data_IF_288950055356
#
_entry.id   IF_288950055356
#
_cell.length_a   1.000
_cell.length_b   1.000
_cell.length_c   1.000
_cell.angle_alpha   90.00
_cell.angle_beta   90.00
_cell.angle_gamma   90.00
#
_symmetry.space_group_name_H-M   'P 1'
#
loop_
_entity.id
_entity.type
_entity.pdbx_description
1 polymer ?
#
# COMPACT_ATOMS: atom_id res chain seq x y z
N UNK A 1 -7.35 -16.26 -1.91
CA UNK A 1 -8.30 -17.16 -1.62
C UNK A 1 -8.41 -17.04 -0.48
N UNK A 2 -9.57 -16.25 0.37
CA UNK A 2 -9.56 -16.31 1.39
C UNK A 2 -10.56 -17.70 2.06
N UNK A 3 -10.80 -18.23 1.45
CA UNK A 3 -11.32 -19.91 1.39
C UNK A 3 -10.86 -20.68 1.76
N UNK A 4 -10.21 -20.52 0.09
CA UNK A 4 -9.07 -21.91 -0.37
C UNK A 4 -8.05 -21.85 0.33
N UNK A 5 -7.60 -20.63 0.68
CA UNK A 5 -6.08 -20.13 1.35
C UNK A 5 -5.20 -20.34 0.02
N UNK A 6 -5.42 -20.43 -1.13
CA UNK A 6 -5.03 -20.10 -2.58
C UNK A 6 -4.82 -18.67 -2.73
N UNK A 7 -2.92 -18.61 -2.98
CA UNK A 7 -2.63 -17.64 -3.89
C UNK A 7 -2.91 -17.26 -4.68
N UNK A 8 -3.54 -16.15 -5.44
CA UNK A 8 -4.53 -16.39 -6.86
C UNK A 8 -3.29 -14.87 -7.58
N UNK A 9 -2.65 -14.52 -6.99
CA UNK A 9 -1.60 -13.56 -7.64
C UNK A 9 -0.64 -13.17 -6.19
N UNK A 10 0.72 -13.12 -6.70
CA UNK A 10 1.94 -12.48 -6.16
C UNK A 10 3.16 -11.94 -6.93
N UNK A 11 3.23 -10.70 -6.25
CA UNK A 11 4.22 -10.37 -6.92
C UNK A 11 5.42 -9.87 -5.72
N UNK A 12 7.12 -10.23 -6.05
CA UNK A 12 7.50 -10.25 -4.74
C UNK A 12 9.20 -9.56 -5.20
N UNK A 13 9.39 -9.12 -4.02
CA UNK A 13 10.70 -8.16 -4.39
C UNK A 13 11.98 -9.41 -4.35
N UNK A 14 13.04 -8.86 -5.07
CA UNK A 14 14.26 -9.87 -5.16
C UNK A 14 14.71 -9.82 -4.21
N UNK A 15 15.36 -10.96 -3.55
CA UNK A 15 16.42 -11.30 -2.41
C UNK A 15 17.22 -10.12 -2.14
N UNK A 16 17.86 -9.76 -2.95
CA UNK A 16 18.72 -8.75 -3.41
C UNK A 16 18.75 -7.13 -2.49
N UNK A 17 17.40 -7.36 -3.10
CA UNK A 17 16.90 -5.65 -3.01
C UNK A 17 16.28 -5.51 -1.80
N UNK A 18 15.93 -6.20 -0.90
CA UNK A 18 15.73 -6.60 0.89
C UNK A 18 16.84 -5.91 1.09
N UNK A 19 17.82 -7.18 1.23
CA UNK A 19 19.24 -6.96 1.49
C UNK A 19 19.55 -5.29 1.99
N UNK A 20 19.31 -4.53 0.23
CA UNK A 20 20.03 -3.19 -0.02
C UNK A 20 18.92 -2.16 0.81
N UNK A 21 17.83 -2.23 0.70
CA UNK A 21 16.75 -1.48 1.73
C UNK A 21 17.09 -1.33 3.40
N UNK A 22 17.28 -2.86 3.69
CA UNK A 22 18.39 -3.29 5.09
C UNK A 22 19.39 -2.44 5.42
N UNK A 23 20.30 -2.58 4.82
CA UNK A 23 21.53 -2.09 4.91
C UNK A 23 21.38 -0.24 4.45
N UNK A 24 20.58 0.03 3.28
CA UNK A 24 20.42 1.85 3.05
C UNK A 24 19.67 1.86 4.65
N UNK A 25 18.32 1.56 4.88
CA UNK A 25 17.53 2.27 6.05
C UNK A 25 18.26 2.30 7.47
N UNK A 26 19.79 1.70 8.16
CA UNK A 26 20.75 1.41 8.78
C UNK A 26 21.81 2.95 8.58
N UNK A 27 22.27 2.61 6.83
CA UNK A 27 23.30 3.80 7.06
C UNK A 27 22.70 5.16 7.08
N UNK A 28 20.79 5.51 6.63
CA UNK A 28 20.48 6.56 6.82
C UNK A 28 19.67 6.68 8.22
N UNK A 29 20.03 6.19 9.15
CA UNK A 29 19.57 5.98 10.53
C UNK A 29 18.15 6.40 10.43
N UNK A 30 17.31 5.50 9.67
CA UNK A 30 15.85 4.81 9.64
C UNK A 30 15.52 3.59 9.84
N UNK A 31 14.34 3.23 10.10
CA UNK A 31 13.48 1.68 10.20
C UNK A 31 13.31 1.32 8.52
N UNK A 32 13.55 0.17 8.32
CA UNK A 32 12.59 -0.42 7.55
C UNK A 32 11.99 -1.99 7.90
N UNK A 33 10.75 -1.79 7.50
CA UNK A 33 9.64 -3.08 8.14
C UNK A 33 9.28 -3.21 7.08
N UNK A 34 8.26 -5.21 7.18
CA UNK A 34 7.75 -5.61 6.20
C UNK A 34 6.59 -6.48 7.11
N UNK A 35 5.49 -7.33 6.52
CA UNK A 35 4.73 -7.51 7.24
C UNK A 35 5.04 -9.22 6.95
N UNK A 36 4.38 -9.74 7.93
CA UNK A 36 4.17 -11.58 8.09
C UNK A 36 3.14 -11.80 9.26
N UNK A 37 2.36 -12.20 8.49
CA UNK A 37 1.05 -13.08 8.87
C UNK A 37 -0.21 -12.21 9.80
N UNK A 38 0.12 -10.91 9.27
CA UNK A 38 -0.96 -9.73 9.51
C UNK A 38 -0.39 -9.06 10.39
N UNK A 39 1.18 -8.83 11.04
CA UNK A 39 1.81 -8.25 11.94
C UNK A 39 2.83 -7.57 10.89
N UNK A 40 3.24 -6.56 11.86
CA UNK A 40 4.88 -5.85 11.36
C UNK A 40 6.20 -6.62 11.98
N UNK A 41 7.26 -6.76 11.10
CA UNK A 41 8.21 -7.24 11.63
C UNK A 41 9.24 -5.96 11.09
N UNK A 42 9.99 -5.47 12.42
CA UNK A 42 10.80 -4.85 12.10
C UNK A 42 11.95 -4.53 13.16
N UNK A 43 13.03 -3.92 12.90
CA UNK A 43 14.40 -4.47 13.98
C UNK A 43 14.08 -2.83 15.56
N UNK A 44 12.88 -2.26 15.22
CA UNK A 44 12.61 -1.62 16.49
C UNK A 44 11.15 -2.07 17.13
N UNK A 45 10.65 -2.02 18.27
CA UNK A 45 9.09 -1.93 18.27
C UNK A 45 8.76 -0.54 19.51
N UNK A 46 9.86 0.58 19.29
CA UNK A 46 9.47 1.50 20.30
C UNK A 46 9.32 3.31 19.08
N UNK A 47 10.32 3.00 18.21
CA UNK A 47 10.23 3.74 16.92
C UNK A 47 8.50 4.71 16.45
N UNK A 48 8.80 5.86 16.58
CA UNK A 48 7.65 6.66 16.73
C UNK A 48 6.72 6.43 15.05
N UNK A 49 7.45 5.81 13.77
CA UNK A 49 6.87 5.77 13.01
C UNK A 49 6.73 4.12 12.43
N UNK A 50 7.23 3.28 13.58
CA UNK A 50 6.84 2.00 13.00
C UNK A 50 5.61 1.91 14.20
N UNK A 51 5.95 2.52 15.11
CA UNK A 51 4.03 2.42 15.88
C UNK A 51 3.41 3.06 15.37
N UNK A 52 3.61 3.96 14.40
CA UNK A 52 2.39 5.15 13.62
C UNK A 52 1.71 3.74 12.80
N UNK A 53 2.50 3.30 11.99
CA UNK A 53 2.14 1.65 11.07
C UNK A 53 1.53 0.49 11.81
N UNK A 54 1.72 0.49 13.05
CA UNK A 54 1.37 -0.31 13.55
C UNK A 54 -0.31 -0.26 14.02
N UNK A 55 -0.24 1.04 14.79
CA UNK A 55 -1.88 1.66 14.87
C UNK A 55 -2.84 2.03 13.66
N UNK A 56 -2.02 2.61 12.51
CA UNK A 56 -2.85 2.58 11.21
C UNK A 56 -3.29 1.46 11.05
N UNK A 57 -2.35 -0.33 11.20
CA UNK A 57 -3.29 -1.27 10.86
C UNK A 57 -3.49 -1.77 11.76
N UNK A 58 -3.66 -1.45 12.68
CA UNK A 58 -4.28 -1.82 14.42
C UNK A 58 -3.84 -3.26 14.44
N UNK A 59 -2.65 -3.19 14.15
CA UNK A 59 -1.33 -4.56 14.60
C UNK A 59 -0.57 -4.52 15.43
N UNK A 60 0.38 -5.47 15.96
CA UNK A 60 1.50 -5.82 16.35
C UNK A 60 2.76 -5.56 15.69
N UNK A 61 3.69 -5.48 16.33
CA UNK A 61 4.93 -5.55 16.12
C UNK A 61 5.95 -6.58 16.70
N UNK A 62 6.32 -7.60 15.34
CA UNK A 62 7.71 -8.51 15.81
C UNK A 62 8.72 -7.88 16.14
N UNK A 63 9.59 -7.75 16.70
CA UNK A 63 10.73 -7.47 17.21
C UNK A 63 11.72 -8.57 16.64
N UNK A 64 12.55 -8.29 15.53
CA UNK A 64 13.87 -8.76 15.30
C UNK A 64 15.13 -8.01 15.32
N UNK A 65 15.84 -9.05 15.58
CA UNK A 65 17.24 -8.00 15.98
C UNK A 65 18.16 -8.21 14.37
N UNK A 66 17.81 -8.85 13.56
CA UNK A 66 17.87 -8.30 11.99
C UNK A 66 17.19 -9.04 11.11
N UNK A 67 16.27 -7.62 10.01
CA UNK A 67 14.78 -7.98 9.49
C UNK A 67 15.63 -8.49 8.25
N UNK A 68 16.81 -8.75 7.82
CA UNK A 68 16.96 -9.24 6.66
C UNK A 68 16.92 -10.56 7.10
N UNK A 69 17.63 -11.02 8.06
CA UNK A 69 18.36 -12.56 8.24
C UNK A 69 16.31 -13.15 8.90
N UNK A 70 15.83 -12.41 9.37
CA UNK A 70 14.30 -12.47 9.42
C UNK A 70 13.57 -12.81 8.22
N UNK A 71 13.60 -12.62 7.13
CA UNK A 71 12.61 -12.31 5.81
C UNK A 71 13.32 -13.85 5.47
N UNK A 72 12.50 -14.78 5.16
CA UNK A 72 13.23 -15.67 4.66
C UNK A 72 11.55 -16.51 3.77
N UNK A 73 10.93 -15.46 3.48
CA UNK A 73 9.75 -16.09 2.83
C UNK A 73 9.25 -14.88 1.53
N UNK A 74 8.39 -15.18 0.89
CA UNK A 74 8.50 -14.34 -0.34
C UNK A 74 7.63 -12.76 0.28
N UNK A 75 8.16 -11.91 0.05
CA UNK A 75 7.56 -10.51 0.46
C UNK A 75 7.26 -9.44 -0.90
N UNK A 76 6.30 -9.06 -0.64
CA UNK A 76 5.21 -7.97 -1.98
C UNK A 76 5.86 -6.67 -1.44
N UNK A 77 6.02 -6.01 -0.31
CA UNK A 77 6.25 -4.83 0.11
C UNK A 77 7.40 -4.57 1.06
N UNK A 78 7.78 -3.52 0.88
CA UNK A 78 8.94 -3.01 2.47
C UNK A 78 8.65 -1.40 2.37
N UNK A 79 8.86 -1.12 3.84
CA UNK A 79 8.28 0.27 4.60
C UNK A 79 9.42 0.77 5.30
N UNK A 80 10.06 1.86 4.29
CA UNK A 80 11.22 2.55 5.41
C UNK A 80 10.34 3.44 5.78
N UNK A 81 10.76 3.70 7.02
CA UNK A 81 10.24 4.62 7.93
C UNK A 81 10.92 5.64 8.84
N UNK A 82 10.57 7.28 8.70
CA UNK A 82 11.62 8.45 9.46
C UNK A 82 10.94 9.54 9.19
N UNK A 83 12.26 10.53 9.04
CA UNK A 83 11.82 11.61 8.39
C UNK A 83 12.07 12.02 7.14
N UNK A 84 11.47 12.53 7.05
CA UNK A 84 11.29 12.82 4.90
C UNK A 84 12.98 12.65 4.64
N UNK A 85 13.78 13.80 4.74
CA UNK A 85 14.94 14.35 4.64
C UNK A 85 15.63 12.57 4.63
N UNK A 86 15.96 12.08 5.28
CA UNK A 86 16.69 10.79 5.87
C UNK A 86 16.05 9.41 4.54
N UNK A 87 14.79 9.61 4.06
CA UNK A 87 14.02 8.81 2.93
C UNK A 87 14.62 8.89 1.50
N UNK A 88 14.88 10.77 1.52
CA UNK A 88 15.08 10.88 0.15
C UNK A 88 16.38 9.93 -0.68
N UNK A 89 17.26 10.08 0.37
CA UNK A 89 18.54 9.53 -0.17
C UNK A 89 18.49 8.08 -0.36
N UNK A 90 17.80 7.06 0.47
CA UNK A 90 17.49 6.24 0.48
C UNK A 90 16.88 5.60 -0.82
N UNK A 91 15.20 5.93 -1.31
CA UNK A 91 14.65 5.94 -2.23
C UNK A 91 15.38 6.10 -3.85
N UNK A 92 16.25 7.00 -3.72
CA UNK A 92 17.35 7.58 -5.07
C UNK A 92 17.77 6.66 -5.11
N UNK A 93 18.79 6.05 -3.63
CA UNK A 93 19.99 4.75 -4.18
C UNK A 93 19.18 3.66 -4.31
N UNK A 94 18.10 2.87 -4.44
CA UNK A 94 16.74 2.24 -4.83
C UNK A 94 16.65 2.32 -6.30
N UNK A 95 16.17 3.26 -6.51
CA UNK A 95 15.77 3.28 -8.01
C UNK A 95 16.50 3.48 -8.66
N UNK A 96 17.88 4.01 -8.31
CA UNK A 96 19.03 4.23 -9.54
C UNK A 96 19.72 2.47 -9.69
N UNK A 97 19.57 2.00 -8.69
CA UNK A 97 19.98 0.59 -8.63
C UNK A 97 19.24 -0.68 -9.37
N UNK A 98 18.03 -0.50 -8.82
CA UNK A 98 17.04 -1.30 -9.38
C UNK A 98 16.12 -0.85 -10.01
N UNK A 99 16.10 -0.51 -10.88
CA UNK A 99 15.24 0.84 -12.19
C UNK A 99 15.11 -0.65 -13.11
N UNK A 100 13.47 -0.54 -13.34
CA UNK A 100 12.39 -1.57 -14.07
C UNK A 100 12.50 -3.03 -13.00
N UNK A 101 12.84 -2.83 -11.96
CA UNK A 101 12.73 -4.43 -10.98
C UNK A 101 12.01 -3.64 -10.05
N UNK A 102 12.07 -2.48 -9.50
CA UNK A 102 11.09 -1.93 -8.06
C UNK A 102 10.52 -0.54 -8.94
N UNK A 103 9.49 -0.48 -8.09
CA UNK A 103 9.03 0.56 -8.02
C UNK A 103 9.06 1.56 -6.25
N UNK A 104 9.38 2.86 -6.39
CA UNK A 104 9.29 2.98 -4.78
C UNK A 104 8.71 5.02 -4.46
N UNK A 105 7.78 5.08 -3.53
CA UNK A 105 6.79 6.45 -3.84
C UNK A 105 6.46 6.55 -2.23
N UNK A 106 6.13 7.85 -1.47
CA UNK A 106 5.89 7.90 -0.68
C UNK A 106 4.06 7.64 -0.36
N UNK A 107 3.09 6.78 0.09
CA UNK A 107 2.27 7.25 0.71
C UNK A 107 1.64 8.47 1.63
N UNK A 108 2.99 8.77 2.61
CA UNK A 108 2.80 9.59 3.56
C UNK A 108 4.56 10.21 3.27
N UNK A 109 4.92 11.51 3.43
CA UNK A 109 6.23 12.10 4.24
C UNK A 109 7.16 11.48 4.92
N UNK A 110 6.72 10.57 5.30
CA UNK A 110 6.86 9.57 6.55
C UNK A 110 7.19 8.40 6.26
N UNK A 111 6.33 7.52 5.49
CA UNK A 111 6.54 6.56 4.72
C UNK A 111 7.30 6.48 3.08
N UNK A 112 8.21 5.55 3.26
CA UNK A 112 8.58 5.45 1.88
C UNK A 112 8.19 3.79 1.68
N UNK A 113 7.41 3.47 0.99
CA UNK A 113 6.93 2.11 0.08
C UNK A 113 7.86 1.78 -0.80
N UNK A 114 8.40 0.23 -0.96
CA UNK A 114 9.03 -0.04 -1.62
C UNK A 114 8.68 -1.31 -2.12
N UNK A 115 7.89 -1.67 -3.66
CA UNK A 115 7.37 -2.82 -4.25
C UNK A 115 7.99 -2.88 -5.48
N UNK A 116 7.80 -4.53 -5.71
CA UNK A 116 7.68 -5.17 -7.39
C UNK A 116 7.34 -3.51 -8.29
N UNK A 117 8.22 -3.81 -9.31
CA UNK A 117 8.09 -2.59 -10.31
C UNK A 117 6.69 -2.94 -11.20
N UNK A 118 5.83 -2.10 -11.66
CA UNK A 118 4.35 -2.16 -12.13
C UNK A 118 3.50 -2.40 -10.57
N UNK A 119 3.49 -3.15 -9.77
CA UNK A 119 2.41 -3.09 -8.72
C UNK A 119 2.30 -1.92 -8.24
N UNK A 120 1.05 -1.48 -8.68
CA UNK A 120 0.22 -0.23 -7.96
C UNK A 120 -1.09 -1.16 -8.26
N UNK A 121 -1.73 0.32 -7.56
CA UNK A 121 -3.37 -0.49 -7.16
C UNK A 121 -4.21 -0.93 -8.45
N UNK A 122 -3.96 0.40 -9.72
CA UNK A 122 -4.62 0.01 -11.39
C UNK A 122 -4.32 -1.77 -11.75
N UNK A 123 -2.92 -1.65 -11.64
CA UNK A 123 -2.56 -2.66 -12.38
C UNK A 123 -3.51 -4.11 -11.45
N UNK A 124 -3.04 -4.27 -10.16
CA UNK A 124 -3.06 -5.16 -9.30
C UNK A 124 -4.32 -5.71 -9.42
N UNK A 125 -5.73 -4.62 -9.64
CA UNK A 125 -6.81 -4.70 -9.81
C UNK A 125 -7.34 -5.51 -11.18
N UNK A 126 -6.70 -4.67 -12.33
CA UNK A 126 -6.43 -5.03 -13.71
C UNK A 126 -6.14 -7.26 -13.89
N UNK A 127 -5.75 -6.84 -12.70
CA UNK A 127 -5.03 -8.35 -12.78
C UNK A 127 -5.83 -9.37 -12.06
N UNK A 128 -6.64 -8.68 -11.20
CA UNK A 128 -7.58 -9.70 -10.18
C UNK A 128 -8.81 -9.54 -11.26
N UNK A 129 -9.44 -8.25 -11.84
CA UNK A 129 -10.37 -8.39 -12.70
C UNK A 129 -10.40 -9.51 -13.62
N UNK A 130 -8.86 -9.87 -14.23
CA UNK A 130 -8.83 -10.92 -15.35
C UNK A 130 -8.73 -11.78 -14.73
N UNK A 131 -8.30 -12.37 -13.92
CA UNK A 131 -8.60 -13.74 -12.86
C UNK A 131 -10.04 -13.90 -12.57
N UNK A 132 -10.73 -12.98 -12.29
CA UNK A 132 -12.24 -13.19 -11.72
C UNK A 132 -13.40 -13.19 -13.13
N UNK A 133 -12.70 -12.94 -14.42
CA UNK A 133 -13.79 -12.42 -15.59
C UNK A 133 -14.47 -11.21 -15.20
N UNK A 134 -13.71 -10.68 -14.50
CA UNK A 134 -14.55 -8.86 -14.53
C UNK A 134 -14.18 -7.88 -14.96
N UNK A 135 -15.25 -6.87 -16.04
CA UNK A 135 -14.57 -6.23 -16.62
C UNK A 135 -14.57 -4.72 -15.68
N UNK A 136 -13.62 -3.53 -16.24
CA UNK A 136 -13.37 -2.48 -15.62
C UNK A 136 -14.62 -1.68 -15.29
N UNK A 137 -15.79 -1.61 -16.16
CA UNK A 137 -17.24 -1.36 -15.69
C UNK A 137 -17.75 -2.16 -14.70
N UNK A 138 -17.38 -3.24 -14.13
CA UNK A 138 -18.28 -3.79 -13.00
C UNK A 138 -17.26 -3.21 -12.02
N UNK A 139 -16.69 -2.73 -12.11
CA UNK A 139 -15.91 -2.01 -10.53
C UNK A 139 -16.16 -1.25 -9.95
N UNK A 140 -16.25 -1.13 -8.82
CA UNK A 140 -16.25 0.36 -7.89
C UNK A 140 -15.31 0.68 -7.20
N UNK A 141 -14.65 1.15 -7.59
CA UNK A 141 -13.60 1.93 -6.96
C UNK A 141 -13.88 2.87 -5.45
N UNK A 142 -13.53 2.71 -4.67
CA UNK A 142 -13.49 3.74 -3.14
C UNK A 142 -11.75 4.37 -2.83
N UNK A 143 -11.94 6.04 -3.26
CA UNK A 143 -10.06 5.99 -2.49
C UNK A 143 -10.35 7.76 -1.91
N UNK A 144 -9.55 7.82 -0.70
CA UNK A 144 -9.23 9.68 -0.47
C UNK A 144 -8.05 9.53 -0.78
N UNK A 145 -7.08 9.46 -1.05
CA UNK A 145 -5.64 9.41 -1.04
C UNK A 145 -5.34 9.99 -2.80
N UNK A 146 -3.78 10.17 -3.07
CA UNK A 146 -2.81 10.84 -3.97
C UNK A 146 -2.88 9.13 -4.97
N UNK A 147 -2.61 8.01 -4.10
CA UNK A 147 -2.40 6.70 -4.75
C UNK A 147 -3.03 6.09 -5.10
N UNK A 148 -4.98 6.53 -4.54
CA UNK A 148 -6.64 6.12 -5.36
C UNK A 148 -6.25 6.29 -6.86
N UNK A 149 -6.14 7.44 -7.21
CA UNK A 149 -6.09 7.72 -8.00
C UNK A 149 -5.95 7.12 -9.68
N UNK A 150 -5.16 5.89 -9.60
CA UNK A 150 -5.24 5.31 -10.87
C UNK A 150 -5.89 4.03 -10.97
N UNK A 151 -6.42 3.65 -10.01
CA UNK A 151 -7.44 2.65 -9.35
C UNK A 151 -8.47 3.52 -9.89
N UNK A 152 -8.80 4.81 -9.45
CA UNK A 152 -10.23 5.70 -9.74
C UNK A 152 -10.51 5.53 -11.20
N UNK A 153 -9.48 5.59 -12.15
CA UNK A 153 -9.72 6.01 -13.37
C UNK A 153 -10.14 5.21 -14.21
N UNK A 154 -9.37 3.70 -13.74
CA UNK A 154 -9.62 2.46 -14.24
C UNK A 154 -11.46 1.56 -14.02
N UNK A 155 -12.23 2.54 -12.90
CA UNK A 155 -13.40 1.96 -12.34
C UNK A 155 -14.31 2.73 -13.32
N UNK A 156 -15.31 1.75 -13.74
CA UNK A 156 -16.47 2.13 -13.82
C UNK A 156 -17.60 3.06 -12.95
N UNK A 157 -17.41 2.84 -11.93
CA UNK A 157 -17.49 4.00 -11.27
C UNK A 157 -16.44 4.10 -9.83
N UNK A 158 -16.12 5.57 -9.90
CA UNK A 158 -15.16 5.95 -9.10
C UNK A 158 -15.85 7.11 -7.96
N UNK A 159 -15.66 6.28 -6.64
CA UNK A 159 -16.66 6.77 -5.36
C UNK A 159 -14.95 7.36 -4.65
N UNK A 160 -15.28 8.48 -4.40
CA UNK A 160 -14.09 9.49 -3.38
C UNK A 160 -14.95 10.19 -2.40
N UNK A 161 -13.98 9.78 -1.01
CA UNK A 161 -14.47 10.20 -0.07
C UNK A 161 -14.54 11.71 0.27
N UNK A 162 -15.67 12.08 1.43
CA UNK A 162 -15.51 13.67 1.55
C UNK A 162 -14.41 14.33 2.04
N UNK A 163 -13.72 13.68 3.05
CA UNK A 163 -12.53 13.47 3.71
C UNK A 163 -11.33 14.11 2.39
N UNK A 164 -11.25 13.39 1.28
CA UNK A 164 -10.16 13.21 -0.05
C UNK A 164 -10.00 14.73 -0.01
N UNK A 165 -8.30 14.89 -0.53
CA UNK A 165 -7.75 15.40 -1.25
C UNK A 165 -8.99 16.21 -2.14
N UNK A 166 -8.90 17.66 -2.51
CA UNK A 166 -9.32 18.18 -3.66
C UNK A 166 -9.15 17.89 -4.96
N UNK A 167 -7.66 17.48 -5.18
CA UNK A 167 -7.09 16.62 -6.44
C UNK A 167 -7.59 15.51 -6.73
N UNK A 168 -8.10 14.66 -5.71
CA UNK A 168 -8.55 13.44 -5.94
C UNK A 168 -10.33 13.35 -6.09
N UNK A 169 -10.85 14.32 -5.93
CA UNK A 169 -12.06 14.22 -6.00
C UNK A 169 -12.44 14.95 -7.39
N UNK A 170 -10.98 15.43 -7.93
CA UNK A 170 -11.51 15.89 -9.24
C UNK A 170 -12.16 13.90 -10.35
N UNK A 171 -11.24 13.13 -9.70
CA UNK A 171 -11.59 11.73 -10.54
C UNK A 171 -13.05 10.88 -10.21
N UNK A 172 -13.62 11.42 -9.21
CA UNK A 172 -14.82 11.52 -8.44
C UNK A 172 -16.06 11.22 -9.25
N UNK A 173 -17.05 10.21 -9.47
CA UNK A 173 -18.39 9.86 -10.08
C UNK A 173 -18.99 10.48 -9.21
N UNK A 174 -18.48 9.99 -7.84
CA UNK A 174 -19.56 10.07 -6.80
C UNK A 174 -18.68 11.03 -5.59
N UNK A 175 -18.99 11.79 -4.64
CA UNK A 175 -18.12 11.92 -3.50
C UNK A 175 -19.17 11.71 -2.16
N UNK A 176 -18.96 10.75 -1.72
CA UNK A 176 -19.58 10.07 -0.85
C UNK A 176 -19.24 10.97 0.32
N UNK A 177 -19.75 10.32 1.45
CA UNK A 177 -19.74 11.19 2.98
C UNK A 177 -18.36 11.09 3.69
N UNK A 178 -17.80 11.48 4.27
CA UNK A 178 -16.38 11.07 5.24
C UNK A 178 -16.53 9.61 5.73
N UNK A 179 -15.11 9.17 5.62
CA UNK A 179 -14.90 8.59 6.58
C UNK A 179 -15.65 8.30 7.99
N UNK A 180 -15.65 9.35 8.60
CA UNK A 180 -16.48 9.47 10.13
C UNK A 180 -17.81 9.56 9.84
N UNK A 181 -18.10 9.44 8.27
CA UNK A 181 -19.75 9.22 8.40
C UNK A 181 -19.76 8.08 7.36
N UNK A 182 -19.18 6.90 8.04
CA UNK A 182 -19.32 5.93 7.30
C UNK A 182 -19.75 5.83 5.40
N UNK A 183 -18.82 6.57 4.96
CA UNK A 183 -18.75 7.09 3.50
C UNK A 183 -18.89 5.71 2.61
N UNK A 184 -18.52 4.83 2.92
CA UNK A 184 -17.71 2.65 2.00
C UNK A 184 -19.22 2.71 2.31
N UNK A 185 -19.88 2.76 3.52
CA UNK A 185 -21.42 2.05 3.59
C UNK A 185 -22.30 3.00 3.21
N UNK A 186 -22.43 4.25 2.50
CA UNK A 186 -23.45 4.79 2.30
C UNK A 186 -23.16 4.56 0.06
N UNK A 187 -21.65 4.23 -0.39
CA UNK A 187 -21.38 3.46 -1.57
C UNK A 187 -22.05 2.58 -2.00
N UNK A 188 -22.00 1.69 -0.83
CA UNK A 188 -22.45 0.23 -0.54
C UNK A 188 -24.02 -0.14 -0.70
N UNK A 189 -24.41 1.13 -0.34
CA UNK A 189 -25.88 0.86 0.14
C UNK A 189 -26.75 1.73 -1.24
N UNK A 190 -26.02 2.63 -2.07
CA UNK A 190 -26.68 3.05 -2.86
C UNK A 190 -26.28 2.53 -4.76
N UNK A 191 -25.51 1.95 -4.34
CA UNK A 191 -25.15 1.53 -5.62
C UNK A 191 -24.90 -0.16 -6.02
N UNK A 192 -25.11 -1.06 -4.59
CA UNK A 192 -25.13 -2.50 -4.82
C UNK A 192 -26.52 -3.06 -4.26
N UNK A 193 -26.90 -2.14 -3.04
CA UNK A 193 -28.19 -2.42 -2.85
C UNK A 193 -29.36 -1.59 -3.21
N UNK A 194 -29.35 -1.23 -4.27
CA UNK A 194 -30.68 0.05 -4.48
C UNK A 194 -31.48 0.67 -2.97
N UNK A 195 -30.81 1.13 -2.04
CA UNK A 195 -31.54 1.66 -1.18
C UNK A 195 -30.77 3.11 -1.06
N UNK A 196 -32.13 4.37 -1.17
CA UNK A 196 -31.83 5.28 -1.24
C UNK A 196 -31.65 5.76 0.40
N UNK A 197 -30.61 6.55 0.08
CA UNK A 197 -30.50 7.13 1.64
C UNK A 197 -30.99 7.82 1.80
#
# INVERSE_FOLDING_TARGET
DCYTKETIVSHELPKQCIDDICSLARANDVYALTYSDGQIVAESDDDEYVIKEAFCNSTSVIKTESLRDYVDYPVAKFLVVGKHEKLVPVQKALLDKYQGIIDSFYSEDYFLEVVPYGVAKDNSLRELLGKLDITEDELIACGDGMNDIPMLKIAGLSAVMGNAYPEVKKYADYIAPTNDESGVADIIKRYIFDMES
#
